data_IF_867502707849
#
_entry.id   IF_867502707849
#
_cell.length_a   1.000
_cell.length_b   1.000
_cell.length_c   1.000
_cell.angle_alpha   90.00
_cell.angle_beta   90.00
_cell.angle_gamma   90.00
#
_symmetry.space_group_name_H-M   'P 1'
#
loop_
_entity.id
_entity.type
_entity.pdbx_description
1 polymer ?
#
# COMPACT_ATOMS: atom_id res chain seq x y z
N UNK A 1 9.91 -18.43 -16.82
CA UNK A 1 8.07 -18.46 -16.35
C UNK A 1 8.02 -17.73 -14.91
N UNK A 2 7.24 -16.11 -15.24
CA UNK A 2 6.53 -15.72 -14.40
C UNK A 2 6.80 -17.02 -12.85
N UNK A 3 7.04 -16.84 -12.07
CA UNK A 3 6.81 -17.67 -10.57
C UNK A 3 5.47 -17.06 -10.40
N UNK A 4 4.54 -17.99 -10.59
CA UNK A 4 3.15 -17.73 -10.17
C UNK A 4 3.00 -17.02 -8.62
N UNK A 5 2.22 -16.46 -8.29
CA UNK A 5 2.10 -15.72 -6.72
C UNK A 5 2.37 -16.80 -5.85
N UNK A 6 3.37 -16.74 -5.08
CA UNK A 6 3.46 -17.60 -4.01
C UNK A 6 2.21 -18.45 -3.00
N UNK A 7 2.13 -19.50 -2.84
CA UNK A 7 0.68 -19.57 -1.70
C UNK A 7 1.22 -19.94 -0.60
N UNK A 8 1.01 -18.96 0.61
CA UNK A 8 0.99 -19.64 1.74
C UNK A 8 -0.15 -20.04 2.77
N UNK A 9 0.30 -20.97 3.95
CA UNK A 9 -0.64 -21.64 4.66
C UNK A 9 -1.10 -19.90 5.62
N UNK A 10 -2.87 -20.08 5.68
CA UNK A 10 -3.50 -19.09 6.20
C UNK A 10 -4.86 -19.95 6.88
N UNK A 11 -4.72 -19.67 8.74
CA UNK A 11 -5.49 -20.27 9.33
C UNK A 11 -7.02 -19.36 10.27
N UNK A 12 -8.11 -19.42 9.17
CA UNK A 12 -8.81 -18.52 10.02
C UNK A 12 -9.71 -18.95 11.04
N UNK A 13 -9.90 -17.66 12.22
CA UNK A 13 -10.03 -18.21 13.00
C UNK A 13 -11.41 -19.21 13.67
N UNK A 14 -11.19 -20.19 14.37
CA UNK A 14 -12.27 -21.55 13.95
C UNK A 14 -12.37 -22.40 13.34
N UNK A 15 -11.09 -21.97 12.34
CA UNK A 15 -11.42 -23.59 11.42
C UNK A 15 -10.47 -24.73 11.55
N UNK A 16 -10.46 -25.84 11.84
CA UNK A 16 -9.78 -27.11 12.08
C UNK A 16 -8.22 -27.02 11.03
N UNK A 17 -7.94 -26.59 9.83
CA UNK A 17 -7.12 -26.21 8.86
C UNK A 17 -6.70 -25.00 8.70
N UNK A 18 -5.45 -25.27 7.85
CA UNK A 18 -4.97 -23.83 6.86
C UNK A 18 -5.28 -24.60 5.69
N UNK A 19 -5.76 -23.01 5.17
CA UNK A 19 -6.33 -22.96 4.17
C UNK A 19 -4.76 -22.27 2.92
N UNK A 20 -4.55 -22.86 1.61
CA UNK A 20 -3.83 -21.95 1.03
C UNK A 20 -3.80 -20.80 0.35
N UNK A 21 -3.78 -19.63 0.82
CA UNK A 21 -3.77 -18.46 0.20
C UNK A 21 -2.65 -18.28 -0.86
N UNK A 22 -2.67 -16.57 -1.93
CA UNK A 22 -2.25 -16.40 -1.87
C UNK A 22 -1.32 -15.59 -1.37
N UNK A 23 -0.01 -14.84 -1.39
CA UNK A 23 0.80 -14.25 -0.63
C UNK A 23 0.00 -12.79 -0.18
N UNK A 24 0.19 -11.74 -1.50
CA UNK A 24 -0.26 -11.07 -1.50
C UNK A 24 -1.59 -10.81 -0.41
N UNK A 25 -2.60 -11.88 -0.80
CA UNK A 25 -4.08 -11.84 0.10
C UNK A 25 -3.04 -12.19 1.45
N UNK A 26 -2.63 -12.57 1.99
CA UNK A 26 -2.61 -13.10 3.26
C UNK A 26 -1.50 -11.52 4.12
N UNK A 27 -0.96 -10.75 3.06
CA UNK A 27 -0.01 -9.43 3.12
C UNK A 27 -1.41 -8.56 3.72
N UNK A 28 -2.00 -8.10 2.94
CA UNK A 28 -3.31 -6.82 2.72
C UNK A 28 -3.78 -7.64 4.32
N UNK A 29 -4.05 -8.59 4.84
CA UNK A 29 -4.33 -9.01 6.00
C UNK A 29 -4.00 -8.53 7.01
N UNK A 30 -2.52 -8.36 7.03
CA UNK A 30 -1.58 -8.20 7.71
C UNK A 30 -1.06 -6.76 7.69
N UNK A 31 -1.87 -5.73 6.99
CA UNK A 31 -2.21 -4.19 6.61
C UNK A 31 -0.64 -3.87 5.84
N UNK A 32 -0.15 -4.60 5.18
CA UNK A 32 0.94 -4.47 4.27
C UNK A 32 0.40 -4.51 3.12
N UNK A 33 0.28 -2.99 2.32
CA UNK A 33 0.35 -2.98 1.04
C UNK A 33 1.30 -2.65 -0.20
N UNK A 34 1.00 -2.52 -1.12
CA UNK A 34 1.67 -2.57 -2.26
C UNK A 34 1.03 -1.42 -3.21
N UNK A 35 2.10 -0.37 -3.67
CA UNK A 35 2.13 0.81 -4.67
C UNK A 35 3.71 0.28 -5.63
N UNK A 36 3.49 -0.66 -6.53
CA UNK A 36 4.92 -1.39 -6.71
C UNK A 36 4.85 -1.37 -8.67
N UNK A 37 3.96 -0.49 -9.00
CA UNK A 37 3.96 -0.20 -10.75
C UNK A 37 3.26 1.13 -10.49
N UNK A 38 3.35 1.47 -11.80
CA UNK A 38 2.52 2.57 -12.29
C UNK A 38 0.99 2.64 -11.70
N UNK A 39 1.01 4.48 -11.44
CA UNK A 39 -0.22 4.42 -10.43
C UNK A 39 -1.47 4.62 -11.45
N UNK A 40 -2.23 3.88 -11.83
CA UNK A 40 -3.95 3.76 -12.80
C UNK A 40 -5.28 3.79 -11.80
N UNK A 41 -6.33 3.34 -12.32
CA UNK A 41 -7.56 4.04 -11.60
C UNK A 41 -7.76 2.58 -11.70
N UNK A 42 -6.73 1.20 -11.42
CA UNK A 42 -7.18 -0.43 -11.21
C UNK A 42 -6.92 -0.14 -9.79
N UNK A 43 -5.18 0.34 -9.76
CA UNK A 43 -4.70 0.17 -8.79
C UNK A 43 -4.78 1.48 -7.51
N UNK A 44 -5.33 1.98 -7.90
CA UNK A 44 -5.86 3.31 -6.77
C UNK A 44 -6.91 2.72 -6.14
N UNK A 45 -8.04 2.36 -7.28
CA UNK A 45 -9.32 1.70 -6.58
C UNK A 45 -8.98 0.55 -5.63
N UNK A 46 -8.01 -0.61 -5.97
CA UNK A 46 -7.57 -1.04 -4.95
C UNK A 46 -7.17 -0.84 -4.03
N UNK A 47 -6.12 0.06 -3.57
CA UNK A 47 -5.49 0.84 -2.72
C UNK A 47 -6.51 0.97 -1.52
N UNK A 48 -7.28 2.48 -2.12
CA UNK A 48 -8.40 2.52 -1.50
C UNK A 48 -9.23 1.74 -1.26
N UNK A 49 -9.55 0.97 -1.82
CA UNK A 49 -11.18 0.01 -1.25
C UNK A 49 -10.36 -0.73 0.21
N UNK A 50 -9.25 -1.53 -0.38
CA UNK A 50 -8.55 -2.23 1.03
C UNK A 50 -8.03 -1.47 2.06
N UNK A 51 -7.41 0.29 1.93
CA UNK A 51 -7.44 0.67 3.49
C UNK A 51 -9.05 1.09 4.14
N UNK A 52 -10.15 1.20 3.58
CA UNK A 52 -11.66 1.15 3.83
C UNK A 52 -11.71 -0.07 4.67
N UNK A 53 -11.41 -0.72 4.00
CA UNK A 53 -12.03 -1.64 4.71
C UNK A 53 -11.08 -2.52 6.02
N UNK A 54 -9.65 -2.33 5.68
CA UNK A 54 -8.74 -2.62 6.91
C UNK A 54 -9.37 -1.61 8.39
N UNK A 55 -9.58 -0.22 7.79
CA UNK A 55 -10.06 0.77 8.45
C UNK A 55 -11.16 0.27 9.37
N UNK A 56 -12.17 -0.24 8.37
CA UNK A 56 -14.08 -0.64 9.08
C UNK A 56 -13.21 -1.75 10.19
N UNK A 57 -12.75 -2.86 9.87
CA UNK A 57 -12.44 -3.91 10.68
C UNK A 57 -11.39 -3.43 12.12
N UNK A 58 -10.57 -2.23 11.82
CA UNK A 58 -9.81 -2.41 13.10
C UNK A 58 -9.34 -0.52 12.91
N UNK A 59 -9.81 0.69 13.59
CA UNK A 59 -9.52 1.62 13.18
C UNK A 59 -7.88 2.19 14.25
N UNK A 60 -8.00 1.91 14.78
CA UNK A 60 -6.92 2.03 16.15
C UNK A 60 -5.03 1.15 15.30
N UNK A 61 -5.52 0.42 14.60
CA UNK A 61 -4.12 -0.32 14.42
C UNK A 61 -3.55 0.57 12.25
N UNK A 62 -2.57 0.52 12.37
CA UNK A 62 -1.20 1.33 11.65
C UNK A 62 -1.56 0.34 10.42
N UNK A 63 -1.64 1.01 9.33
CA UNK A 63 -1.16 0.48 7.73
C UNK A 63 0.38 0.73 7.42
N UNK A 64 1.06 -0.04 6.37
CA UNK A 64 2.36 -0.04 5.79
C UNK A 64 1.58 -0.14 4.19
N UNK A 65 1.98 1.13 3.56
CA UNK A 65 2.14 0.89 2.16
C UNK A 65 3.69 1.12 1.09
N UNK A 66 4.06 -0.20 1.11
CA UNK A 66 5.73 0.17 0.24
C UNK A 66 5.26 0.30 -1.13
N UNK A 67 6.19 1.68 -1.05
CA UNK A 67 6.05 2.23 -2.53
C UNK A 67 7.45 1.94 -3.41
N UNK A 68 7.34 1.38 -4.46
CA UNK A 68 8.06 1.29 -5.74
C UNK A 68 8.02 1.31 -6.61
N UNK A 69 7.20 2.99 -7.48
CA UNK A 69 6.66 3.33 -8.47
C UNK A 69 7.13 4.43 -9.04
N UNK A 70 7.06 4.74 -10.25
CA UNK A 70 7.40 5.81 -11.15
C UNK A 70 6.65 7.14 -11.28
N UNK A 71 5.03 6.75 -10.35
CA UNK A 71 4.17 7.71 -10.46
C UNK A 71 3.08 7.14 -11.58
N UNK A 72 2.19 8.19 -11.90
CA UNK A 72 1.20 7.70 -12.94
C UNK A 72 0.22 9.32 -12.88
N UNK A 73 -1.13 8.67 -12.77
CA UNK A 73 -2.31 9.62 -12.26
C UNK A 73 -2.32 10.48 -11.51
N UNK A 74 -2.39 11.84 -12.07
CA UNK A 74 -2.46 12.61 -11.13
C UNK A 74 -4.05 12.41 -10.24
N UNK A 75 -5.20 12.43 -10.48
CA UNK A 75 -6.71 12.56 -10.10
C UNK A 75 -6.26 10.92 -9.40
N UNK A 76 -5.75 9.85 -9.89
CA UNK A 76 -5.46 8.42 -8.96
C UNK A 76 -4.57 8.77 -7.67
N UNK A 77 -3.56 9.40 -7.98
CA UNK A 77 -2.49 9.86 -6.58
C UNK A 77 -3.32 10.88 -5.52
N UNK A 78 -3.97 11.66 -6.16
CA UNK A 78 -4.70 12.36 -4.97
C UNK A 78 -5.97 11.82 -4.14
N UNK A 79 -6.65 11.15 -5.16
CA UNK A 79 -7.88 9.97 -4.58
C UNK A 79 -7.06 8.53 -3.44
N UNK A 80 -5.91 8.61 -4.04
CA UNK A 80 -5.12 7.63 -2.43
C UNK A 80 -4.68 8.30 -1.59
N UNK A 81 -3.81 9.74 -1.74
CA UNK A 81 -3.73 10.24 -0.67
C UNK A 81 -4.77 11.01 0.20
N UNK A 82 -5.93 11.47 -0.29
CA UNK A 82 -6.89 11.71 0.23
C UNK A 82 -7.85 10.90 1.35
N UNK A 83 -8.10 9.13 0.78
CA UNK A 83 -8.25 8.46 1.16
C UNK A 83 -7.03 8.18 2.70
N UNK A 84 -6.04 8.02 2.30
CA UNK A 84 -5.08 8.14 3.37
C UNK A 84 -5.14 8.87 4.52
N UNK A 85 -5.63 10.37 4.03
CA UNK A 85 -6.14 10.99 5.47
C UNK A 85 -7.61 11.32 5.91
N UNK A 86 -8.47 10.65 5.02
CA UNK A 86 -10.05 10.29 5.40
C UNK A 86 -9.83 9.16 6.33
N UNK A 87 -9.23 8.30 6.80
CA UNK A 87 -9.22 6.97 7.31
C UNK A 87 -8.60 7.33 8.77
N UNK A 88 -9.31 6.62 10.28
CA UNK A 88 -8.41 6.92 11.37
C UNK A 88 -6.97 6.19 11.91
N UNK A 89 -7.15 4.80 10.96
CA UNK A 89 -5.73 3.98 10.92
C UNK A 89 -4.74 4.86 10.05
N UNK A 90 -3.48 4.94 11.13
CA UNK A 90 -2.52 5.78 10.63
C UNK A 90 -1.23 5.15 9.80
N UNK A 91 -1.19 5.58 8.78
CA UNK A 91 -0.21 5.41 7.43
C UNK A 91 0.92 5.70 7.67
N UNK A 92 1.52 4.20 7.35
CA UNK A 92 3.10 4.91 7.30
C UNK A 92 3.17 4.25 6.05
N UNK A 93 4.58 5.14 5.27
CA UNK A 93 4.62 4.96 4.09
C UNK A 93 6.55 4.38 3.82
N UNK A 94 6.58 3.68 3.11
CA UNK A 94 7.87 3.09 2.76
C UNK A 94 8.02 3.42 1.47
N UNK A 95 9.64 3.94 1.15
CA UNK A 95 10.42 3.82 -0.27
C UNK A 95 11.03 2.78 0.12
N UNK A 96 10.65 2.04 -1.27
CA UNK A 96 11.74 0.56 -1.51
C UNK A 96 12.26 0.43 -3.24
N UNK A 97 13.04 1.20 -3.36
CA UNK A 97 13.78 1.02 -4.84
C UNK A 97 13.03 3.11 -5.16
N UNK A 98 12.06 3.15 -5.86
CA UNK A 98 11.98 4.35 -5.81
C UNK A 98 10.51 5.03 -5.78
N UNK A 99 10.35 5.92 -5.60
CA UNK A 99 8.83 7.20 -5.52
C UNK A 99 8.95 8.30 -6.39
N UNK A 100 8.84 8.12 -7.36
CA UNK A 100 8.82 9.37 -8.31
C UNK A 100 7.43 10.06 -8.50
N UNK A 101 7.40 11.56 -9.25
CA UNK A 101 5.98 11.97 -8.98
C UNK A 101 5.06 11.74 -8.11
N UNK A 102 3.87 11.06 -8.68
CA UNK A 102 2.75 11.11 -7.74
C UNK A 102 2.95 9.99 -6.40
N UNK A 103 3.84 9.21 -6.62
CA UNK A 103 4.33 8.39 -6.25
C UNK A 103 5.16 8.81 -4.58
N UNK A 104 6.08 9.50 -5.28
CA UNK A 104 7.10 10.76 -3.87
C UNK A 104 5.61 11.49 -3.17
N UNK A 105 4.96 12.20 -3.74
CA UNK A 105 3.18 12.51 -3.45
C UNK A 105 2.86 12.05 -2.33
N UNK A 106 2.98 10.91 -2.66
CA UNK A 106 1.96 9.68 -1.81
C UNK A 106 2.84 9.24 -0.87
N UNK A 107 3.74 9.26 -1.06
CA UNK A 107 4.99 8.95 -0.22
C UNK A 107 5.15 10.02 1.12
N UNK A 108 5.04 10.90 0.70
CA UNK A 108 5.35 11.95 1.63
C UNK A 108 3.82 12.33 2.50
N UNK A 109 3.09 11.95 1.82
CA UNK A 109 1.35 11.69 2.94
C UNK A 109 1.33 11.14 3.56
N UNK A 110 2.07 9.49 3.66
CA UNK A 110 2.55 9.27 5.22
C UNK A 110 2.06 9.69 6.57
N UNK A 111 1.79 9.16 7.72
CA UNK A 111 1.55 10.27 9.02
C UNK A 111 2.80 10.63 9.10
N UNK A 112 2.84 11.73 9.93
CA UNK A 112 4.38 12.93 10.21
C UNK A 112 4.92 11.91 11.40
N UNK A 113 6.08 11.86 11.01
CA UNK A 113 7.45 10.26 11.80
C UNK A 113 6.73 8.65 11.28
N UNK A 114 5.76 8.65 10.20
CA UNK A 114 5.80 7.57 10.01
C UNK A 114 6.13 8.06 8.34
N UNK A 115 6.87 8.15 7.85
CA UNK A 115 7.65 8.41 6.64
C UNK A 115 8.99 7.83 6.13
N UNK A 116 9.43 7.12 5.35
CA UNK A 116 10.15 5.94 5.89
C UNK A 116 11.06 5.80 4.20
N UNK A 117 12.36 5.82 3.96
CA UNK A 117 12.85 5.46 2.80
C UNK A 117 14.25 4.58 2.76
N UNK A 118 14.32 3.54 2.74
CA UNK A 118 15.29 2.57 2.13
C UNK A 118 16.88 3.56 2.23
N UNK A 119 17.75 2.52 2.30
CA UNK A 119 19.06 3.48 2.42
C UNK A 119 19.11 3.86 0.99
N UNK A 120 19.03 2.89 -0.08
CA UNK A 120 19.89 2.98 -1.64
C UNK A 120 18.25 3.43 -2.24
N UNK A 121 16.89 3.94 -1.74
CA UNK A 121 15.85 4.65 -2.42
C UNK A 121 15.77 5.91 -2.92
N UNK A 122 15.35 6.59 -4.03
CA UNK A 122 15.17 7.35 -4.49
C UNK A 122 13.89 8.34 -4.65
N UNK A 123 14.01 9.33 -4.55
CA UNK A 123 12.58 10.23 -4.45
C UNK A 123 13.37 11.24 -6.07
N UNK A 124 12.01 11.31 -6.32
CA UNK A 124 11.93 12.26 -7.30
C UNK A 124 10.82 13.53 -7.67
N UNK A 125 10.65 14.40 -7.59
CA UNK A 125 9.85 15.46 -7.76
C UNK A 125 9.79 16.29 -8.59
N UNK A 126 8.65 16.59 -9.59
CA UNK A 126 8.93 17.58 -10.88
C UNK A 126 7.72 17.88 -10.87
N UNK A 127 7.55 18.62 -11.82
CA UNK A 127 6.24 19.63 -12.22
C UNK A 127 5.44 18.83 -12.90
N UNK A 128 3.80 18.89 -12.86
CA UNK A 128 2.81 18.24 -13.77
C UNK A 128 3.04 18.34 -15.04
#
# INVERSE_FOLDING_TARGET
MPIGVPKVPFRLPGEPSAQWVDLYNRLYRERVLFLCQELDDELANQLIGIMLYLNAEEQNKGLYIYINSPGGSVTCGIAVYDAMNYIKSEVTTICVGTAASMASFILAGGDRGKRIALPHSRIMVHQP
#
